data_IF_302259755904
#
_entry.id   IF_302259755904
#
_cell.length_a   1.000
_cell.length_b   1.000
_cell.length_c   1.000
_cell.angle_alpha   90.00
_cell.angle_beta   90.00
_cell.angle_gamma   90.00
#
_symmetry.space_group_name_H-M   'P 1'
#
loop_
_entity.id
_entity.type
_entity.pdbx_description
1 polymer ?
#
# COMPACT_ATOMS: atom_id res chain seq x y z
N UNK A 1 -24.43 -14.52 -44.34
CA UNK A 1 -22.68 -14.07 -44.50
C UNK A 1 -22.81 -13.08 -42.97
N UNK A 2 -21.79 -14.03 -42.42
CA UNK A 2 -21.64 -13.77 -40.92
C UNK A 2 -20.41 -12.22 -40.93
N UNK A 3 -20.91 -11.25 -41.17
CA UNK A 3 -20.14 -10.00 -40.95
C UNK A 3 -18.97 -9.90 -39.46
N UNK A 4 -17.64 -9.96 -39.46
CA UNK A 4 -17.03 -9.90 -38.88
C UNK A 4 -16.71 -8.09 -37.99
N UNK A 5 -17.46 -8.34 -37.04
CA UNK A 5 -16.88 -7.03 -36.09
C UNK A 5 -15.84 -6.88 -35.11
N UNK A 6 -14.89 -5.93 -35.58
CA UNK A 6 -13.71 -5.51 -34.58
C UNK A 6 -14.24 -5.02 -32.93
N UNK A 7 -14.04 -5.52 -32.17
CA UNK A 7 -13.93 -5.37 -30.94
C UNK A 7 -12.86 -5.41 -29.96
N UNK A 8 -12.72 -4.34 -29.14
CA UNK A 8 -11.53 -3.77 -28.13
C UNK A 8 -12.08 -4.48 -26.41
N UNK A 9 -11.56 -5.15 -26.23
CA UNK A 9 -11.94 -5.34 -24.41
C UNK A 9 -11.68 -3.70 -23.95
N UNK A 10 -12.01 -3.79 -22.58
CA UNK A 10 -12.07 -2.74 -21.52
C UNK A 10 -12.73 -3.13 -20.26
N UNK A 11 -12.10 -2.72 -19.18
CA UNK A 11 -12.60 -2.85 -17.88
C UNK A 11 -12.25 -1.26 -16.94
N UNK A 12 -13.67 -1.18 -16.28
CA UNK A 12 -13.58 0.42 -15.89
C UNK A 12 -14.54 0.29 -14.71
N UNK A 13 -13.81 1.21 -13.64
CA UNK A 13 -15.14 1.86 -12.73
C UNK A 13 -16.11 2.12 -13.52
N UNK A 14 -17.67 1.79 -12.87
CA UNK A 14 -18.97 2.47 -12.77
C UNK A 14 -18.75 3.57 -11.84
N UNK A 15 -18.62 4.77 -12.42
CA UNK A 15 -18.72 5.89 -11.41
C UNK A 15 -20.72 6.03 -11.27
N UNK A 16 -20.99 6.60 -10.05
CA UNK A 16 -22.18 7.02 -9.75
C UNK A 16 -23.03 6.11 -9.09
N UNK A 17 -22.69 4.67 -8.72
CA UNK A 17 -23.58 3.90 -8.24
C UNK A 17 -23.33 4.05 -6.66
N UNK A 18 -23.91 3.77 -5.71
CA UNK A 18 -23.92 3.14 -4.32
C UNK A 18 -23.22 2.33 -4.05
N UNK A 19 -22.83 1.15 -5.28
CA UNK A 19 -21.91 -0.16 -4.97
C UNK A 19 -20.49 0.46 -5.45
N UNK A 20 -19.24 0.22 -5.28
CA UNK A 20 -18.29 -0.04 -5.81
C UNK A 20 -18.05 -1.04 -6.89
N UNK A 21 -18.27 -1.19 -7.78
CA UNK A 21 -18.41 -1.90 -9.07
C UNK A 21 -17.61 -1.56 -10.47
N UNK A 22 -17.16 -2.71 -10.96
CA UNK A 22 -16.03 -2.40 -12.42
C UNK A 22 -17.25 -3.32 -13.46
N UNK A 23 -16.91 -3.04 -14.41
CA UNK A 23 -17.39 -3.32 -15.80
C UNK A 23 -16.25 -3.98 -16.87
N UNK A 24 -16.64 -5.13 -17.37
CA UNK A 24 -15.68 -5.68 -18.17
C UNK A 24 -16.56 -6.43 -19.67
N UNK A 25 -15.88 -5.83 -20.96
CA UNK A 25 -16.69 -6.00 -21.86
C UNK A 25 -15.75 -5.53 -23.21
N UNK A 26 -16.72 -5.44 -24.00
CA UNK A 26 -15.80 -5.27 -25.50
C UNK A 26 -17.12 -3.65 -26.27
N UNK A 27 -15.88 -3.24 -26.54
CA UNK A 27 -16.15 -1.84 -27.28
C UNK A 27 -16.20 -2.14 -29.52
N UNK A 28 -16.96 -1.72 -29.85
CA UNK A 28 -16.68 -1.31 -31.27
C UNK A 28 -15.93 -0.04 -31.89
N UNK A 29 -15.55 0.24 -32.68
CA UNK A 29 -14.46 1.36 -33.12
C UNK A 29 -15.45 2.73 -32.88
N UNK A 30 -16.74 2.84 -32.77
CA UNK A 30 -17.66 3.74 -32.33
C UNK A 30 -17.65 4.20 -30.53
N UNK A 31 -16.99 3.28 -30.15
CA UNK A 31 -17.12 3.18 -28.55
C UNK A 31 -18.55 2.96 -27.98
N UNK A 32 -19.20 2.14 -28.85
CA UNK A 32 -20.56 1.67 -28.17
C UNK A 32 -20.32 -0.08 -27.77
N UNK A 33 -20.71 -0.42 -26.29
CA UNK A 33 -20.60 -1.35 -25.81
C UNK A 33 -21.24 -2.65 -26.77
N UNK A 34 -20.40 -3.61 -26.47
CA UNK A 34 -20.63 -4.56 -27.64
C UNK A 34 -20.94 -5.92 -26.91
N UNK A 35 -21.73 -6.40 -27.16
CA UNK A 35 -21.86 -8.29 -26.60
C UNK A 35 -22.48 -8.34 -25.18
N UNK A 36 -21.52 -8.98 -24.67
CA UNK A 36 -22.09 -9.72 -23.19
C UNK A 36 -21.15 -8.73 -22.52
N UNK A 37 -21.75 -7.75 -21.27
CA UNK A 37 -21.36 -6.96 -20.42
C UNK A 37 -21.19 -7.87 -18.73
N UNK A 38 -19.77 -8.08 -17.85
CA UNK A 38 -19.60 -8.48 -17.07
C UNK A 38 -19.56 -7.32 -15.80
N UNK A 39 -20.65 -7.31 -14.87
CA UNK A 39 -20.36 -6.43 -13.71
C UNK A 39 -19.68 -7.36 -12.63
N UNK A 40 -18.66 -6.83 -12.08
CA UNK A 40 -17.83 -7.40 -10.97
C UNK A 40 -18.04 -6.21 -9.74
N UNK A 41 -17.90 -7.02 -8.42
CA UNK A 41 -18.09 -6.25 -7.45
C UNK A 41 -16.73 -6.06 -7.11
N UNK A 42 -16.40 -4.13 -6.80
CA UNK A 42 -15.17 -4.25 -6.57
C UNK A 42 -14.50 -4.91 -5.23
N UNK A 43 -14.90 -5.29 -4.47
CA UNK A 43 -14.29 -6.53 -3.41
C UNK A 43 -13.93 -7.33 -4.30
N UNK A 44 -14.38 -8.16 -5.11
CA UNK A 44 -13.83 -9.18 -5.90
C UNK A 44 -12.82 -8.83 -6.69
N UNK A 45 -12.65 -7.72 -6.83
CA UNK A 45 -11.55 -7.13 -7.69
C UNK A 45 -10.27 -6.75 -6.59
N UNK A 46 -10.36 -6.24 -5.79
CA UNK A 46 -9.95 -5.91 -4.98
C UNK A 46 -9.20 -7.28 -4.42
N UNK A 47 -10.15 -8.68 -4.08
CA UNK A 47 -9.36 -9.48 -3.39
C UNK A 47 -8.56 -10.05 -4.54
N UNK A 48 -8.67 -10.23 -5.82
CA UNK A 48 -8.45 -10.64 -7.25
C UNK A 48 -6.61 -10.01 -7.79
N UNK A 49 -6.95 -8.92 -6.97
CA UNK A 49 -5.90 -7.98 -7.23
C UNK A 49 -4.72 -8.38 -6.19
N UNK A 50 -5.09 -8.35 -5.07
CA UNK A 50 -3.95 -8.41 -3.36
C UNK A 50 -4.14 -9.83 -3.60
N UNK A 51 -4.80 -10.62 -4.23
CA UNK A 51 -4.20 -12.13 -3.89
C UNK A 51 -2.72 -12.85 -4.22
N UNK A 52 -2.00 -12.38 -5.08
CA UNK A 52 -0.74 -12.52 -5.51
C UNK A 52 -0.02 -11.32 -5.10
N UNK A 53 -0.26 -10.39 -4.00
CA UNK A 53 0.26 -9.29 -4.17
C UNK A 53 1.07 -8.93 -2.74
N UNK A 54 1.74 -8.87 -2.49
CA UNK A 54 2.36 -8.54 -1.20
C UNK A 54 3.38 -7.25 -0.74
N UNK A 55 2.37 -6.81 0.62
CA UNK A 55 2.53 -4.98 0.72
C UNK A 55 3.98 -5.49 1.79
N UNK A 56 4.75 -4.61 2.12
CA UNK A 56 6.11 -4.42 3.05
C UNK A 56 6.01 -3.14 3.42
N UNK A 57 6.32 -2.72 4.53
CA UNK A 57 7.23 -1.06 4.63
C UNK A 57 8.65 -1.50 5.14
N UNK A 58 9.03 -0.52 4.44
CA UNK A 58 10.78 -0.21 4.66
C UNK A 58 11.19 0.95 4.99
N UNK A 59 11.91 1.37 5.47
CA UNK A 59 12.67 2.45 6.25
C UNK A 59 13.57 3.10 5.37
N UNK A 60 13.74 4.81 4.74
CA UNK A 60 14.71 5.08 4.09
C UNK A 60 15.71 5.86 5.31
N UNK A 61 17.07 5.97 4.61
CA UNK A 61 18.12 6.21 5.64
C UNK A 61 17.87 7.56 6.88
N UNK A 62 16.85 8.02 6.19
CA UNK A 62 16.43 9.86 6.75
C UNK A 62 15.18 9.42 8.05
N UNK A 63 14.46 7.62 8.07
CA UNK A 63 13.89 7.52 8.97
C UNK A 63 12.41 7.71 8.64
N UNK A 64 12.06 8.24 7.42
CA UNK A 64 10.81 8.22 6.59
C UNK A 64 10.49 6.43 6.31
N UNK A 65 9.15 6.19 6.07
CA UNK A 65 8.46 5.11 5.81
C UNK A 65 7.80 5.16 4.59
N UNK A 66 8.41 4.09 3.74
CA UNK A 66 7.45 3.75 2.25
C UNK A 66 7.11 1.91 2.48
N UNK A 67 5.97 2.13 1.16
CA UNK A 67 5.52 1.17 1.38
C UNK A 67 6.40 0.40 -0.58
N UNK A 68 6.64 -1.24 -0.23
CA UNK A 68 6.84 -1.21 -1.42
C UNK A 68 6.25 -2.72 -1.23
N UNK A 69 5.60 -2.76 -2.60
CA UNK A 69 5.07 -4.19 -3.01
C UNK A 69 5.40 -4.71 -4.32
N UNK A 70 5.56 -6.32 -3.71
CA UNK A 70 5.74 -6.78 -4.72
C UNK A 70 4.63 -7.20 -5.65
N UNK A 71 4.59 -7.61 -6.65
CA UNK A 71 2.85 -7.97 -7.51
C UNK A 71 1.83 -6.72 -7.92
N UNK A 72 2.70 -5.90 -7.22
CA UNK A 72 1.83 -3.99 -7.58
C UNK A 72 2.38 -3.66 -9.12
N UNK A 73 2.16 -2.56 -9.35
CA UNK A 73 2.65 -1.73 -10.54
C UNK A 73 3.16 -0.86 -9.73
N UNK A 74 4.13 -0.03 -9.93
CA UNK A 74 4.88 0.91 -9.43
C UNK A 74 4.29 2.24 -9.37
N UNK A 75 3.25 2.85 -10.43
CA UNK A 75 2.30 3.48 -9.91
C UNK A 75 1.15 3.66 -9.03
N UNK A 76 0.94 2.21 -8.82
CA UNK A 76 0.05 1.70 -7.56
C UNK A 76 0.85 1.25 -6.40
N UNK A 77 1.87 1.21 -6.42
CA UNK A 77 2.97 1.76 -5.19
C UNK A 77 3.04 3.07 -4.73
N UNK A 78 3.57 3.88 -5.56
CA UNK A 78 3.56 5.31 -5.43
C UNK A 78 2.03 5.88 -5.20
N UNK A 79 0.60 5.45 -5.52
CA UNK A 79 -0.49 6.03 -5.32
C UNK A 79 -0.70 6.10 -3.63
N UNK A 80 -0.17 4.59 -3.29
CA UNK A 80 -0.90 4.45 -1.75
C UNK A 80 0.28 4.58 -1.03
N UNK A 81 1.59 4.90 -1.46
CA UNK A 81 2.74 5.60 -0.63
C UNK A 81 2.50 7.37 -0.48
N UNK A 82 1.44 7.84 -1.27
CA UNK A 82 1.18 9.38 -1.24
C UNK A 82 -0.06 9.62 -0.99
N UNK A 83 -1.28 8.23 -0.32
CA UNK A 83 -2.32 8.36 0.09
C UNK A 83 -1.94 8.36 1.78
N UNK A 84 -1.00 7.18 2.16
CA UNK A 84 -0.88 6.04 3.36
C UNK A 84 0.69 6.16 4.09
N UNK A 85 0.94 5.16 4.61
CA UNK A 85 1.98 5.29 5.31
C UNK A 85 3.35 5.97 4.82
N UNK A 86 3.55 5.95 3.43
CA UNK A 86 4.57 6.99 2.88
C UNK A 86 4.74 8.06 3.30
N UNK A 87 3.74 8.52 4.47
CA UNK A 87 4.11 10.05 4.76
C UNK A 87 4.59 10.30 6.29
N UNK A 88 4.50 9.23 6.99
CA UNK A 88 4.81 8.89 8.36
C UNK A 88 6.46 8.58 8.33
N UNK A 89 7.25 9.29 8.80
CA UNK A 89 7.86 8.76 10.34
C UNK A 89 8.19 7.90 11.23
N UNK A 90 9.55 7.91 11.49
CA UNK A 90 9.77 6.95 12.90
C UNK A 90 8.92 7.84 13.83
N UNK A 91 10.08 9.16 13.99
CA UNK A 91 9.34 9.76 14.93
C UNK A 91 7.52 10.00 15.54
N UNK A 92 6.84 10.04 14.25
CA UNK A 92 5.55 10.07 14.02
C UNK A 92 4.80 9.20 14.35
N UNK A 93 5.57 7.45 14.04
CA UNK A 93 4.79 6.45 14.46
C UNK A 93 5.56 6.45 15.86
N UNK A 94 5.91 6.22 16.26
CA UNK A 94 6.31 6.29 17.75
C UNK A 94 5.39 7.34 18.86
N UNK A 95 5.54 8.37 18.18
CA UNK A 95 4.03 9.26 19.15
C UNK A 95 2.92 9.02 19.06
N UNK A 96 2.45 8.50 17.61
CA UNK A 96 1.12 7.68 17.76
C UNK A 96 0.71 6.26 18.77
N UNK A 97 2.26 5.95 18.78
CA UNK A 97 2.26 4.32 19.45
C UNK A 97 2.50 4.90 21.05
N UNK A 98 3.51 6.18 21.27
CA UNK A 98 2.99 6.61 23.00
C UNK A 98 2.76 7.40 23.42
N UNK A 99 1.16 7.62 22.38
CA UNK A 99 -0.06 8.10 23.31
C UNK A 99 -0.33 7.40 24.31
N UNK A 100 -0.39 8.44 25.80
CA UNK A 100 -0.50 7.51 26.85
C UNK A 100 -2.23 7.30 27.11
N UNK A 101 -2.90 7.89 26.65
CA UNK A 101 -4.27 7.61 26.77
C UNK A 101 -4.33 6.43 26.18
N UNK A 102 -4.00 5.95 24.73
CA UNK A 102 -4.46 4.68 24.44
C UNK A 102 -3.46 3.38 25.37
N UNK A 103 -1.80 3.72 25.86
CA UNK A 103 -0.83 2.61 26.64
C UNK A 103 -1.78 2.58 27.59
N UNK A 104 -2.24 3.06 28.28
CA UNK A 104 -3.03 3.28 29.82
C UNK A 104 -3.98 2.13 29.89
N UNK A 105 -4.70 1.85 28.55
CA UNK A 105 -5.71 0.41 28.63
C UNK A 105 -4.93 -0.56 28.11
N UNK A 106 -3.93 -0.85 28.50
CA UNK A 106 -2.89 -2.12 27.94
C UNK A 106 -2.15 -2.93 29.32
N UNK A 107 -2.79 -3.99 29.74
CA UNK A 107 -2.56 -4.66 30.87
C UNK A 107 -1.02 -4.45 31.06
N UNK A 108 -0.51 -5.22 29.84
CA UNK A 108 1.01 -5.22 30.16
C UNK A 108 1.97 -3.61 29.75
N UNK A 109 1.49 -2.58 29.20
CA UNK A 109 1.75 -1.36 28.65
C UNK A 109 3.73 -0.83 29.16
N UNK A 110 3.92 -1.68 30.57
CA UNK A 110 5.31 -1.34 30.73
C UNK A 110 6.17 -2.41 30.07
N UNK A 111 5.92 -3.06 30.24
CA UNK A 111 6.78 -4.42 29.60
C UNK A 111 6.95 -4.24 28.07
N UNK A 112 5.67 -4.00 27.64
CA UNK A 112 6.15 -3.60 25.91
C UNK A 112 6.63 -2.63 25.52
N UNK A 113 6.61 -1.40 26.45
CA UNK A 113 7.29 -0.17 26.07
C UNK A 113 8.69 -0.77 26.68
N UNK A 114 9.14 -1.32 27.67
CA UNK A 114 10.47 -2.40 28.30
C UNK A 114 11.23 -2.57 26.82
N UNK A 115 10.38 -3.72 26.37
CA UNK A 115 10.92 -3.90 24.51
C UNK A 115 11.20 -3.15 23.63
N UNK A 116 10.22 -2.19 23.66
CA UNK A 116 10.22 -1.56 22.66
C UNK A 116 11.55 -0.42 22.79
N UNK A 117 11.61 -0.18 23.92
CA UNK A 117 13.00 0.60 24.29
C UNK A 117 14.23 -0.13 24.06
N UNK A 118 14.61 -1.02 24.57
CA UNK A 118 15.46 -2.06 23.49
C UNK A 118 15.99 -2.19 22.34
N UNK A 119 14.47 -2.96 21.45
CA UNK A 119 14.63 -2.82 19.89
C UNK A 119 15.04 -0.95 19.70
N UNK A 120 14.61 -0.16 19.79
CA UNK A 120 15.16 1.13 19.50
C UNK A 120 16.65 1.76 19.93
N UNK A 121 16.92 1.09 21.00
CA UNK A 121 18.61 1.07 21.82
C UNK A 121 19.54 0.55 20.79
N UNK A 122 19.00 -0.66 20.11
CA UNK A 122 19.68 -1.60 19.00
C UNK A 122 19.61 -0.84 17.90
N UNK A 123 18.29 -0.53 17.33
CA UNK A 123 18.44 0.34 16.40
C UNK A 123 19.75 1.51 16.46
N UNK A 124 19.19 2.14 16.66
CA UNK A 124 20.01 3.07 17.59
C UNK A 124 22.08 3.05 17.21
N UNK A 125 22.35 1.84 17.55
CA UNK A 125 23.75 1.32 17.70
C UNK A 125 23.79 0.98 16.51
N UNK A 126 23.14 0.22 15.38
CA UNK A 126 22.85 0.40 14.19
C UNK A 126 23.41 1.28 12.69
N UNK A 127 22.85 2.60 13.52
CA UNK A 127 22.78 3.92 12.83
C UNK A 127 24.28 4.24 12.96
N UNK A 128 24.98 4.25 14.58
CA UNK A 128 25.84 5.11 14.58
C UNK A 128 26.81 4.11 14.01
N UNK A 129 26.59 3.10 14.08
CA UNK A 129 27.84 2.20 13.54
C UNK A 129 27.81 2.00 11.52
N UNK A 130 26.54 2.75 11.06
CA UNK A 130 26.63 2.78 10.23
C UNK A 130 26.82 4.11 9.53
N UNK A 131 27.42 5.65 10.19
CA UNK A 131 27.86 6.80 10.32
C UNK A 131 29.53 6.49 10.83
N UNK A 132 30.09 5.66 11.61
CA UNK A 132 31.07 5.76 11.62
C UNK A 132 31.73 5.24 10.19
N UNK A 133 31.04 4.22 9.57
CA UNK A 133 31.73 3.67 8.35
C UNK A 133 31.98 4.57 7.10
N UNK A 134 30.80 5.27 7.54
CA UNK A 134 30.85 6.38 6.34
C UNK A 134 32.05 7.88 6.42
N UNK A 135 32.12 7.74 7.52
CA UNK A 135 32.83 9.04 8.16
C UNK A 135 34.45 8.38 7.90
N UNK A 136 35.18 7.08 8.61
CA UNK A 136 35.93 6.53 8.34
C UNK A 136 36.09 6.42 6.77
N UNK A 137 35.64 6.35 6.03
CA UNK A 137 36.44 6.13 4.64
C UNK A 137 36.09 7.25 3.40
N UNK A 138 36.24 8.06 4.34
CA UNK A 138 36.71 9.29 3.97
C UNK A 138 38.27 10.14 4.03
#
# INVERSE_FOLDING_TARGET
MSKTVEVVPFFERIDGTSADCYVAGFRKADGSRSGIEIVVPAEMVEHAVLADSQLSVAMNPDGTLALHGDGLSEDGVQAANQCSIGRQSLDSLLRDCLCLEAAALEEDAVKDLGLLRIQLAEGLALVDRALDMLTTRR
#
